data_IF_318011955117
#
_entry.id   IF_318011955117
#
_cell.length_a   1.000
_cell.length_b   1.000
_cell.length_c   1.000
_cell.angle_alpha   90.00
_cell.angle_beta   90.00
_cell.angle_gamma   90.00
#
_symmetry.space_group_name_H-M   'P 1'
#
loop_
_entity.id
_entity.type
_entity.pdbx_description
1 polymer ?
#
# COMPACT_ATOMS: atom_id res chain seq x y z
N UNK A 1 -18.13 -10.76 19.41
CA UNK A 1 -17.11 -10.56 18.65
C UNK A 1 -15.68 -10.51 19.73
N UNK A 2 -14.96 -10.90 19.55
CA UNK A 2 -13.41 -10.37 20.59
C UNK A 2 -12.44 -9.84 20.03
N UNK A 3 -11.87 -9.03 20.30
CA UNK A 3 -10.10 -8.86 19.31
C UNK A 3 -9.28 -8.81 20.19
N UNK A 4 -8.24 -9.66 19.68
CA UNK A 4 -7.04 -9.34 20.13
C UNK A 4 -6.07 -9.42 19.46
N UNK A 5 -4.76 -8.47 19.90
CA UNK A 5 -3.60 -8.18 19.42
C UNK A 5 -2.42 -8.97 20.06
N UNK A 6 -1.85 -9.37 19.12
CA UNK A 6 -0.17 -9.16 19.44
C UNK A 6 0.95 -8.48 19.33
N UNK A 7 1.71 -8.25 19.53
CA UNK A 7 3.02 -7.20 19.30
C UNK A 7 4.26 -8.05 18.52
N UNK A 8 4.72 -7.99 17.77
CA UNK A 8 5.25 -8.74 16.68
C UNK A 8 6.46 -8.13 16.46
N UNK A 9 7.30 -8.44 17.09
CA UNK A 9 9.05 -8.18 16.73
C UNK A 9 9.42 -8.65 15.40
N UNK A 10 9.64 -8.84 14.22
CA UNK A 10 10.11 -9.24 13.02
C UNK A 10 11.95 -8.64 12.59
N UNK A 11 12.38 -9.39 12.90
CA UNK A 11 14.25 -8.87 12.40
C UNK A 11 14.47 -9.37 10.62
N UNK A 12 14.87 -8.27 10.02
CA UNK A 12 15.50 -8.96 8.82
C UNK A 12 16.66 -7.94 9.05
N UNK A 13 17.84 -9.03 8.81
CA UNK A 13 19.51 -8.46 9.01
C UNK A 13 19.92 -7.00 9.47
N UNK A 14 19.79 -7.19 10.57
CA UNK A 14 19.53 -5.54 11.49
C UNK A 14 19.07 -4.46 11.82
N UNK A 15 17.33 -4.82 11.30
CA UNK A 15 16.07 -4.01 11.10
C UNK A 15 15.05 -4.34 11.84
N UNK A 16 14.74 -4.58 13.11
CA UNK A 16 13.83 -4.79 13.65
C UNK A 16 12.11 -3.80 13.91
N UNK A 17 11.45 -4.86 12.54
CA UNK A 17 10.19 -3.98 12.40
C UNK A 17 9.12 -4.60 13.46
N UNK A 18 8.37 -3.55 14.10
CA UNK A 18 7.30 -3.94 14.55
C UNK A 18 5.89 -3.84 14.33
N UNK A 19 5.17 -5.30 14.17
CA UNK A 19 4.10 -5.46 13.16
C UNK A 19 2.98 -5.83 14.87
N UNK A 20 1.75 -5.28 14.29
CA UNK A 20 0.96 -6.14 15.38
C UNK A 20 -0.11 -6.92 14.54
N UNK A 21 -0.03 -8.18 14.94
CA UNK A 21 -1.25 -9.14 14.53
C UNK A 21 -2.24 -8.72 15.37
N UNK A 22 -3.48 -8.92 14.73
CA UNK A 22 -5.02 -8.58 14.79
C UNK A 22 -6.04 -9.59 14.32
N UNK A 23 -6.60 -10.70 15.19
CA UNK A 23 -7.46 -11.19 15.21
C UNK A 23 -9.07 -11.20 15.83
N UNK A 24 -10.01 -10.88 15.19
CA UNK A 24 -11.54 -10.93 15.62
C UNK A 24 -12.25 -12.29 15.53
N UNK A 25 -12.67 -12.10 16.51
CA UNK A 25 -13.43 -13.91 16.93
C UNK A 25 -14.99 -13.52 16.87
N UNK A 26 -15.64 -14.26 16.18
CA UNK A 26 -17.39 -14.14 16.84
C UNK A 26 -17.45 -15.29 17.56
N UNK A 27 -19.01 -15.39 18.51
CA UNK A 27 -19.98 -16.56 18.81
C UNK A 27 -19.91 -17.33 17.74
N UNK A 28 -20.05 -17.32 16.45
CA UNK A 28 -20.48 -18.75 15.51
C UNK A 28 -18.62 -19.56 15.63
N UNK A 29 -17.59 -19.09 15.54
CA UNK A 29 -16.29 -19.25 15.42
C UNK A 29 -15.46 -18.93 14.40
N UNK A 30 -16.35 -18.20 13.94
CA UNK A 30 -15.44 -16.95 12.54
C UNK A 30 -14.10 -16.48 13.21
N UNK A 31 -13.26 -16.61 12.38
CA UNK A 31 -12.52 -15.78 12.73
C UNK A 31 -11.73 -15.11 11.81
N UNK A 32 -11.31 -13.52 11.70
CA UNK A 32 -10.63 -12.43 10.49
C UNK A 32 -9.45 -12.50 11.24
N UNK A 33 -8.73 -11.73 10.53
CA UNK A 33 -7.02 -11.42 10.85
C UNK A 33 -6.25 -10.46 9.75
N UNK A 34 -5.79 -9.65 10.49
CA UNK A 34 -4.89 -8.43 9.97
C UNK A 34 -3.61 -8.62 10.60
N UNK A 35 -2.55 -7.67 10.08
CA UNK A 35 -1.42 -6.83 10.59
C UNK A 35 -1.68 -5.20 10.38
N UNK A 36 -1.61 -5.14 11.61
CA UNK A 36 -1.33 -3.22 11.62
C UNK A 36 0.39 -3.05 11.86
N UNK A 37 0.72 -1.73 11.24
CA UNK A 37 2.10 -1.54 11.07
C UNK A 37 2.48 -0.09 10.89
N UNK A 38 3.52 0.46 10.74
CA UNK A 38 3.49 2.03 10.90
C UNK A 38 3.69 2.74 12.36
N UNK A 39 3.35 2.12 13.16
CA UNK A 39 3.38 2.30 14.58
C UNK A 39 5.09 2.96 15.13
N UNK A 40 5.94 2.44 14.13
CA UNK A 40 7.36 2.71 14.23
C UNK A 40 7.83 2.96 15.65
N UNK A 41 8.14 4.27 16.51
CA UNK A 41 8.66 4.33 17.81
C UNK A 41 7.29 3.92 19.21
N UNK A 42 6.03 4.44 18.35
CA UNK A 42 4.82 4.34 19.25
C UNK A 42 3.56 3.26 18.79
N UNK A 43 4.39 2.31 18.52
CA UNK A 43 3.72 0.71 17.96
C UNK A 43 2.71 0.27 19.65
N UNK A 44 3.28 1.00 21.05
CA UNK A 44 2.71 0.58 21.55
C UNK A 44 0.91 0.86 21.98
N UNK A 45 1.23 2.47 21.60
CA UNK A 45 0.01 3.48 21.39
C UNK A 45 -1.05 3.03 20.71
N UNK A 46 -0.51 2.54 19.30
CA UNK A 46 -1.23 1.71 18.03
C UNK A 46 -1.97 0.46 18.46
N UNK A 47 -1.02 -0.33 19.22
CA UNK A 47 -1.68 -1.66 20.05
C UNK A 47 -2.77 -0.98 20.82
N UNK A 48 -2.64 -0.09 21.90
CA UNK A 48 -3.59 0.38 22.81
C UNK A 48 -4.91 0.65 22.00
N UNK A 49 -4.61 1.56 21.17
CA UNK A 49 -5.78 1.92 20.00
C UNK A 49 -6.55 0.88 19.25
N UNK A 50 -6.33 0.23 18.71
CA UNK A 50 -6.75 -1.13 18.27
C UNK A 50 -7.45 -1.44 19.24
N UNK A 51 -6.52 -2.33 20.48
CA UNK A 51 -7.40 -2.82 21.75
C UNK A 51 -8.99 -2.09 22.28
N UNK A 52 -8.58 -0.79 22.01
CA UNK A 52 -9.69 0.38 22.88
C UNK A 52 -11.15 0.00 21.57
N UNK A 53 -10.72 0.85 19.86
CA UNK A 53 -11.46 0.54 18.87
C UNK A 53 -12.37 -1.06 19.02
N UNK A 54 -11.38 -1.93 19.22
CA UNK A 54 -11.83 -3.47 19.20
C UNK A 54 -13.03 -3.25 20.24
N UNK A 55 -12.48 -3.00 21.35
CA UNK A 55 -13.94 -2.89 22.67
C UNK A 55 -14.89 -2.59 22.16
N UNK A 56 -15.29 -1.38 21.79
CA UNK A 56 -16.20 -0.72 21.24
C UNK A 56 -16.81 -1.57 20.32
N UNK A 57 -16.40 -2.58 19.07
CA UNK A 57 -17.04 -3.41 18.73
C UNK A 57 -17.72 -4.83 18.62
N UNK A 58 -17.19 -5.12 20.17
CA UNK A 58 -17.77 -6.24 21.27
C UNK A 58 -19.78 -6.59 20.79
N UNK A 59 -19.95 -7.39 20.80
CA UNK A 59 -21.31 -7.47 20.33
C UNK A 59 -21.97 -6.58 19.30
N UNK A 60 -21.29 -6.20 18.37
CA UNK A 60 -21.73 -5.68 17.27
C UNK A 60 -21.83 -6.88 15.86
N UNK A 61 -22.74 -6.91 15.13
CA UNK A 61 -22.40 -7.80 14.20
C UNK A 61 -21.47 -7.22 12.96
N UNK A 62 -20.48 -8.62 12.87
CA UNK A 62 -19.00 -7.93 11.96
C UNK A 62 -19.36 -7.79 10.42
N UNK A 63 -20.74 -8.56 10.14
CA UNK A 63 -20.57 -8.28 8.71
C UNK A 63 -21.23 -6.82 8.43
N UNK A 64 -21.46 -6.25 9.07
CA UNK A 64 -22.38 -4.63 9.43
C UNK A 64 -21.18 -3.59 9.85
N UNK A 65 -20.04 -3.84 8.65
CA UNK A 65 -18.85 -2.80 8.57
C UNK A 65 -19.06 -1.35 8.61
N UNK A 66 -20.19 -0.37 8.32
CA UNK A 66 -19.94 0.64 8.61
C UNK A 66 -20.79 1.05 9.43
N UNK A 67 -21.57 0.59 10.44
CA UNK A 67 -22.29 0.92 11.60
C UNK A 67 -20.86 0.84 12.64
N UNK A 68 -19.99 -0.31 12.18
CA UNK A 68 -18.72 -0.28 13.38
C UNK A 68 -17.48 1.13 12.92
N UNK A 69 -17.37 1.13 11.58
CA UNK A 69 -16.93 2.58 11.42
C UNK A 69 -17.48 3.80 11.78
N UNK A 70 -19.13 3.58 11.92
CA UNK A 70 -19.85 5.10 12.26
C UNK A 70 -19.39 5.16 13.77
N UNK A 71 -19.77 4.05 14.60
CA UNK A 71 -19.19 3.99 16.30
C UNK A 71 -17.48 4.56 16.58
N UNK A 72 -16.34 4.07 15.65
CA UNK A 72 -15.29 4.21 15.95
C UNK A 72 -14.98 6.10 15.48
N UNK A 73 -15.48 6.58 14.51
CA UNK A 73 -15.77 7.54 14.04
C UNK A 73 -16.01 8.57 15.25
N UNK A 74 -17.58 8.39 15.96
CA UNK A 74 -17.70 9.19 16.69
C UNK A 74 -16.90 8.91 18.00
N UNK A 75 -16.72 7.68 18.46
CA UNK A 75 -15.47 7.88 19.81
C UNK A 75 -13.99 8.22 19.48
N UNK A 76 -13.50 8.68 18.19
CA UNK A 76 -12.64 9.16 17.81
C UNK A 76 -12.67 10.37 17.50
N UNK A 77 -13.89 10.88 17.44
CA UNK A 77 -14.13 12.73 16.98
C UNK A 77 -12.89 13.47 17.36
N UNK A 78 -12.83 13.72 18.84
CA UNK A 78 -11.98 14.37 18.96
C UNK A 78 -10.35 14.24 19.15
N UNK A 79 -10.11 13.00 18.53
CA UNK A 79 -8.69 12.18 18.34
C UNK A 79 -7.81 13.03 16.96
N UNK A 80 -9.27 13.29 15.81
CA UNK A 80 -9.17 13.67 14.33
C UNK A 80 -8.96 12.26 13.71
N UNK A 81 -9.02 12.29 12.77
CA UNK A 81 -9.69 11.10 11.31
C UNK A 81 -8.15 11.02 10.96
N UNK A 82 -7.10 10.70 11.07
CA UNK A 82 -5.62 10.14 10.74
C UNK A 82 -4.71 9.73 11.87
N UNK A 83 -3.67 9.31 11.46
CA UNK A 83 -2.31 9.03 12.16
C UNK A 83 -2.88 7.66 12.79
N UNK A 84 -2.54 7.28 13.96
CA UNK A 84 -3.25 6.51 14.72
C UNK A 84 -4.34 5.57 14.65
N UNK A 85 -5.34 6.86 14.98
CA UNK A 85 -6.72 6.56 15.08
C UNK A 85 -7.49 5.62 13.36
N UNK A 86 -6.55 6.07 12.34
CA UNK A 86 -6.90 5.64 11.30
C UNK A 86 -6.30 4.06 10.81
N UNK A 87 -5.12 4.01 11.26
CA UNK A 87 -4.10 3.03 11.23
C UNK A 87 -4.60 1.59 12.42
N UNK A 88 -5.08 1.95 13.27
CA UNK A 88 -6.32 1.26 14.54
C UNK A 88 -7.56 0.98 13.43
N UNK A 89 -8.67 1.66 12.83
CA UNK A 89 -9.31 1.29 12.27
C UNK A 89 -9.63 0.51 11.25
N UNK A 90 -8.44 0.94 10.51
CA UNK A 90 -7.71 0.16 9.06
C UNK A 90 -7.75 -1.50 9.82
N UNK A 91 -6.65 -1.77 10.48
CA UNK A 91 -6.84 -2.81 11.12
C UNK A 91 -7.85 -3.88 11.23
N UNK A 92 -8.89 -3.26 12.37
CA UNK A 92 -10.01 -3.98 12.31
C UNK A 92 -11.10 -4.27 11.23
N UNK A 93 -11.36 -3.20 10.04
CA UNK A 93 -11.89 -3.05 9.05
C UNK A 93 -11.49 -4.59 8.09
N UNK A 94 -10.00 -4.47 8.16
CA UNK A 94 -9.73 -6.09 7.16
C UNK A 94 -9.30 -7.20 7.59
N UNK A 95 -9.79 -7.51 9.18
CA UNK A 95 -10.34 -8.43 9.77
C UNK A 95 -11.74 -8.65 9.41
N UNK A 96 -12.32 -7.89 9.80
CA UNK A 96 -13.93 -7.58 9.67
C UNK A 96 -14.27 -8.24 7.86
N UNK A 97 -13.52 -7.87 6.94
CA UNK A 97 -13.63 -8.39 5.66
C UNK A 97 -13.16 -9.69 5.75
N UNK A 98 -12.30 -10.37 6.12
CA UNK A 98 -12.18 -11.50 5.98
C UNK A 98 -13.05 -12.61 6.67
N UNK A 99 -13.93 -12.02 8.39
CA UNK A 99 -14.98 -12.40 8.65
C UNK A 99 -15.52 -12.70 7.25
N UNK A 100 -16.21 -12.00 7.00
CA UNK A 100 -17.42 -11.44 6.19
C UNK A 100 -17.08 -12.23 4.52
N UNK A 101 -16.23 -12.38 4.03
CA UNK A 101 -15.25 -13.55 3.04
C UNK A 101 -15.74 -14.81 3.71
N UNK A 102 -15.25 -15.15 4.58
CA UNK A 102 -15.67 -16.51 5.35
C UNK A 102 -16.79 -16.99 5.59
N UNK A 103 -18.01 -15.78 6.07
CA UNK A 103 -19.15 -16.43 6.58
C UNK A 103 -20.21 -16.11 5.28
N UNK A 104 -19.59 -15.62 3.73
CA UNK A 104 -20.26 -16.02 2.66
C UNK A 104 -19.48 -17.14 2.00
N UNK A 105 -18.61 -17.31 2.43
CA UNK A 105 -17.63 -18.76 1.61
C UNK A 105 -17.08 -18.33 0.45
N UNK A 106 -16.68 -16.99 0.28
CA UNK A 106 -16.20 -16.14 -0.64
C UNK A 106 -14.78 -15.31 -0.54
N UNK A 107 -13.94 -15.30 -1.49
CA UNK A 107 -12.89 -14.71 -1.32
C UNK A 107 -13.18 -12.99 -1.44
N UNK A 108 -12.55 -12.18 -1.08
CA UNK A 108 -12.99 -10.70 -0.59
C UNK A 108 -13.38 -10.00 -1.95
N UNK A 109 -12.23 -10.48 -3.05
CA UNK A 109 -12.30 -10.05 -4.10
C UNK A 109 -13.78 -9.79 -4.70
N UNK A 110 -14.31 -11.36 -5.00
CA UNK A 110 -15.70 -11.20 -5.14
C UNK A 110 -17.05 -10.77 -4.41
N UNK A 111 -16.60 -10.55 -3.12
CA UNK A 111 -17.49 -9.58 -2.44
C UNK A 111 -17.55 -8.40 -2.67
N UNK A 112 -16.28 -8.01 -3.24
CA UNK A 112 -16.06 -6.16 -3.42
C UNK A 112 -15.96 -5.95 -5.18
N UNK A 113 -16.74 -7.19 -5.86
CA UNK A 113 -17.13 -6.84 -7.23
C UNK A 113 -16.31 -7.64 -8.22
N UNK A 114 -15.47 -8.46 -8.18
CA UNK A 114 -14.88 -9.22 -8.73
C UNK A 114 -14.56 -9.10 -10.46
N UNK A 115 -13.76 -8.12 -10.52
CA UNK A 115 -13.68 -7.75 -11.92
C UNK A 115 -12.73 -8.19 -12.37
N UNK A 116 -12.16 -8.99 -11.98
CA UNK A 116 -10.48 -9.60 -12.45
C UNK A 116 -10.19 -11.16 -11.85
N UNK A 117 -9.68 -11.89 -11.95
CA UNK A 117 -8.72 -12.76 -11.43
C UNK A 117 -7.51 -12.60 -11.53
N UNK A 118 -6.82 -11.81 -12.27
CA UNK A 118 -5.20 -11.55 -11.94
C UNK A 118 -5.00 -10.11 -12.07
N UNK A 119 -3.78 -9.95 -11.28
CA UNK A 119 -3.59 -8.07 -11.59
C UNK A 119 -2.26 -8.54 -11.90
N UNK A 120 -1.68 -7.46 -12.58
CA UNK A 120 -0.25 -7.06 -12.90
C UNK A 120 0.48 -6.60 -11.33
N UNK A 121 2.00 -7.21 -11.17
CA UNK A 121 2.38 -6.48 -10.35
C UNK A 121 4.10 -6.38 -10.60
N UNK A 122 4.26 -5.19 -9.35
CA UNK A 122 5.75 -4.56 -9.55
C UNK A 122 6.76 -4.98 -8.21
N UNK A 123 7.92 -5.50 -8.65
CA UNK A 123 8.72 -5.48 -7.71
C UNK A 123 8.84 -4.79 -7.24
N UNK A 124 9.14 -4.36 -5.98
CA UNK A 124 9.64 -3.49 -4.97
C UNK A 124 10.28 -3.74 -3.68
N UNK A 125 11.39 -2.96 -3.38
CA UNK A 125 12.07 -2.94 -2.57
C UNK A 125 13.21 -3.52 -2.63
N UNK A 126 14.00 -3.86 -4.03
CA UNK A 126 15.10 -4.30 -4.22
C UNK A 126 16.46 -3.59 -5.06
N UNK A 127 15.44 -2.14 -5.15
CA UNK A 127 15.89 -1.14 -5.68
C UNK A 127 16.61 0.35 -4.91
N UNK A 128 16.52 -0.04 -3.76
CA UNK A 128 16.25 1.00 -2.65
C UNK A 128 17.63 1.95 -2.91
N UNK A 129 17.43 3.17 -2.50
CA UNK A 129 17.86 4.15 -2.35
C UNK A 129 19.28 3.98 -1.57
N UNK A 130 19.45 3.20 -0.72
CA UNK A 130 20.48 2.92 0.27
C UNK A 130 21.63 1.56 -0.35
N UNK A 131 21.29 1.75 -1.51
CA UNK A 131 22.54 0.46 -2.10
C UNK A 131 22.54 1.10 -3.18
N UNK A 132 24.24 0.83 -3.52
CA UNK A 132 25.21 1.04 -4.59
C UNK A 132 24.40 1.45 -5.87
N UNK A 133 24.91 1.61 -6.64
CA UNK A 133 24.74 1.91 -8.09
C UNK A 133 25.15 0.10 -8.68
N UNK A 134 26.20 -0.43 -8.56
CA UNK A 134 26.20 -1.64 -8.71
C UNK A 134 25.25 -2.91 -8.33
N UNK A 135 24.79 -2.51 -7.17
CA UNK A 135 24.31 -3.31 -6.29
C UNK A 135 22.51 -3.18 -6.71
N UNK A 136 22.27 -1.89 -7.36
CA UNK A 136 20.26 -1.92 -7.86
C UNK A 136 20.86 -2.54 -9.41
N UNK A 137 21.31 -2.04 -10.22
CA UNK A 137 21.42 -2.61 -11.41
C UNK A 137 21.95 -4.18 -11.31
N UNK A 138 22.45 -4.54 -11.15
CA UNK A 138 22.78 -6.40 -10.59
C UNK A 138 21.53 -7.02 -10.19
N UNK A 139 20.68 -5.98 -9.23
CA UNK A 139 19.40 -6.56 -8.56
C UNK A 139 18.30 -6.36 -9.61
N UNK A 140 18.23 -5.12 -10.40
CA UNK A 140 16.93 -5.54 -11.48
C UNK A 140 17.41 -6.41 -12.84
N UNK A 141 18.71 -6.30 -13.53
CA UNK A 141 19.01 -7.37 -14.37
C UNK A 141 18.57 -8.85 -13.72
N UNK A 142 18.53 -9.20 -12.25
CA UNK A 142 18.13 -10.35 -11.88
C UNK A 142 16.34 -10.34 -11.74
N UNK A 143 16.15 -9.40 -11.62
CA UNK A 143 14.54 -8.94 -11.31
C UNK A 143 14.07 -9.34 -12.99
N UNK A 144 14.52 -9.21 -13.96
CA UNK A 144 14.11 -9.36 -15.28
C UNK A 144 14.31 -10.67 -15.27
N UNK A 145 15.47 -11.10 -15.00
CA UNK A 145 15.76 -12.63 -15.56
C UNK A 145 14.46 -13.54 -14.63
N UNK A 146 14.31 -13.20 -13.55
CA UNK A 146 12.70 -13.96 -12.92
C UNK A 146 11.81 -13.92 -13.47
N UNK A 147 11.60 -13.21 -14.57
CA UNK A 147 9.86 -12.69 -15.10
C UNK A 147 9.60 -11.45 -14.85
N UNK A 148 9.97 -10.53 -14.29
CA UNK A 148 9.43 -9.32 -13.36
C UNK A 148 9.36 -8.53 -15.05
N UNK A 149 8.20 -7.72 -15.49
CA UNK A 149 7.93 -7.02 -16.18
C UNK A 149 8.14 -5.55 -15.95
N UNK A 150 7.60 -5.40 -14.49
CA UNK A 150 7.43 -4.04 -14.00
C UNK A 150 8.54 -3.73 -12.63
N UNK A 151 9.31 -3.01 -12.00
CA UNK A 151 9.56 -2.99 -10.84
C UNK A 151 10.03 -1.08 -10.59
N UNK A 152 10.16 -1.15 -9.46
CA UNK A 152 10.28 0.30 -8.88
C UNK A 152 11.84 0.28 -7.98
N UNK A 153 12.22 1.47 -8.23
CA UNK A 153 13.44 2.31 -8.19
C UNK A 153 13.14 3.06 -7.07
N UNK A 154 14.41 3.85 -5.97
CA UNK A 154 13.95 4.63 -5.59
C UNK A 154 15.55 6.16 -5.94
N UNK A 155 15.04 7.15 -6.04
CA UNK A 155 15.69 8.04 -6.52
C UNK A 155 15.69 9.63 -5.00
N UNK A 156 16.17 10.77 -4.81
CA UNK A 156 16.70 11.57 -4.04
C UNK A 156 17.35 10.51 -2.99
N UNK A 157 18.56 10.43 -3.33
CA UNK A 157 19.95 9.44 -2.71
C UNK A 157 19.97 10.00 -0.89
N UNK A 158 20.82 9.32 -0.25
CA UNK A 158 21.25 9.93 0.71
C UNK A 158 22.37 11.28 0.87
N UNK A 159 21.85 12.33 2.04
CA UNK A 159 22.84 13.37 1.52
C UNK A 159 22.22 14.72 0.35
N UNK A 160 23.12 14.88 0.55
CA UNK A 160 22.29 16.02 -0.54
C UNK A 160 22.22 16.00 -2.00
N UNK A 161 21.27 16.29 -2.18
CA UNK A 161 20.12 15.99 -4.09
C UNK A 161 21.15 16.56 -4.72
N UNK A 162 22.07 15.30 -5.70
CA UNK A 162 22.68 15.87 -6.80
C UNK A 162 22.02 15.23 -8.23
N UNK A 163 21.64 15.98 -8.81
CA UNK A 163 20.49 15.60 -10.16
C UNK A 163 22.01 14.97 -11.42
N UNK A 164 22.85 15.55 -11.26
CA UNK A 164 23.59 14.18 -11.94
C UNK A 164 24.22 12.95 -11.72
N UNK A 165 24.01 12.53 -10.25
CA UNK A 165 24.09 11.23 -10.27
C UNK A 165 22.72 10.74 -10.09
N UNK A 166 21.91 11.20 -9.52
CA UNK A 166 20.10 10.76 -10.41
C UNK A 166 20.09 10.58 -10.86
N UNK A 167 20.19 11.36 -12.35
CA UNK A 167 19.82 10.83 -13.95
C UNK A 167 20.66 9.73 -14.02
N UNK A 168 21.94 9.57 -13.88
CA UNK A 168 22.91 8.32 -13.82
C UNK A 168 22.45 6.80 -13.53
N UNK A 169 21.71 7.24 -11.87
CA UNK A 169 21.31 6.04 -11.23
C UNK A 169 20.11 5.26 -12.73
N UNK A 170 19.31 6.36 -12.88
CA UNK A 170 17.47 6.06 -13.81
C UNK A 170 18.85 5.32 -15.15
N UNK A 171 19.31 6.23 -15.79
CA UNK A 171 20.44 5.89 -16.93
C UNK A 171 20.25 4.71 -17.33
N UNK A 172 21.42 4.02 -15.79
CA UNK A 172 21.95 2.34 -15.65
C UNK A 172 21.13 1.76 -15.42
N UNK A 173 20.03 1.70 -14.53
CA UNK A 173 19.41 0.76 -14.43
C UNK A 173 18.55 0.51 -15.84
N UNK A 174 18.28 1.77 -16.41
CA UNK A 174 17.17 1.56 -17.86
C UNK A 174 18.19 0.66 -18.91
N UNK A 175 19.47 1.48 -19.11
CA UNK A 175 20.43 0.20 -19.90
C UNK A 175 20.46 -1.06 -19.61
N UNK A 176 20.39 -1.57 -18.13
CA UNK A 176 20.65 -3.01 -17.94
C UNK A 176 19.11 -3.76 -18.09
N UNK A 177 17.91 -2.64 -18.15
CA UNK A 177 16.98 -3.74 -18.11
C UNK A 177 15.94 -3.49 -19.61
N UNK A 178 16.15 -2.69 -20.32
CA UNK A 178 15.96 -2.49 -21.49
C UNK A 178 14.64 -2.10 -21.54
N UNK A 179 14.04 -1.60 -22.79
CA UNK A 179 12.85 -0.77 -22.73
C UNK A 179 11.37 -1.02 -22.65
N UNK A 180 11.47 -2.25 -22.62
CA UNK A 180 10.29 -3.17 -22.32
C UNK A 180 9.83 -3.17 -21.04
N UNK A 181 10.78 -2.69 -20.32
CA UNK A 181 10.30 -3.31 -18.67
C UNK A 181 10.10 -1.68 -18.03
N UNK A 182 8.74 -1.78 -17.58
CA UNK A 182 8.19 -0.71 -16.82
C UNK A 182 9.06 -0.62 -15.54
N UNK A 183 9.76 0.72 -15.49
CA UNK A 183 10.41 1.49 -14.73
C UNK A 183 9.71 2.37 -13.65
N UNK A 184 9.27 2.02 -12.46
CA UNK A 184 8.80 3.23 -11.75
C UNK A 184 10.33 3.83 -10.70
N UNK A 185 9.53 4.98 -10.76
CA UNK A 185 11.10 5.56 -9.77
C UNK A 185 10.30 6.58 -8.25
N UNK A 186 10.32 6.04 -7.29
CA UNK A 186 9.82 6.55 -6.06
C UNK A 186 10.85 7.64 -5.39
N UNK A 187 10.20 9.19 -4.80
CA UNK A 187 10.76 10.10 -4.14
C UNK A 187 11.01 10.03 -2.78
N UNK A 188 9.97 9.39 -2.13
CA UNK A 188 9.63 9.60 -0.98
C UNK A 188 9.31 11.21 -0.21
N UNK A 189 8.97 11.85 -0.91
CA UNK A 189 8.88 13.56 -0.51
C UNK A 189 10.11 14.13 0.04
N UNK A 190 11.22 13.42 -0.64
CA UNK A 190 12.36 14.17 -0.38
C UNK A 190 13.04 15.55 -1.46
N UNK A 191 12.15 15.39 -2.52
CA UNK A 191 12.68 17.09 -3.27
C UNK A 191 11.23 17.99 -3.19
N UNK A 192 11.96 18.98 -3.40
CA UNK A 192 11.05 20.35 -3.51
C UNK A 192 10.47 20.41 -5.02
N UNK A 193 9.72 21.25 -5.04
CA UNK A 193 8.80 21.39 -6.18
C UNK A 193 9.53 21.69 -7.78
N UNK A 194 10.58 22.18 -7.22
CA UNK A 194 11.58 22.88 -8.33
C UNK A 194 12.32 21.50 -8.46
N UNK A 195 13.08 20.98 -7.89
CA UNK A 195 14.29 19.89 -8.04
C UNK A 195 12.88 18.81 -8.78
N UNK A 196 12.23 18.50 -8.33
CA UNK A 196 11.44 17.30 -9.25
C UNK A 196 10.98 17.63 -10.40
N UNK A 197 10.76 19.18 -10.97
CA UNK A 197 10.60 19.26 -12.18
C UNK A 197 11.81 19.38 -13.13
N UNK A 198 12.97 20.24 -12.18
CA UNK A 198 14.40 20.02 -13.06
C UNK A 198 14.71 18.58 -12.80
N UNK A 199 14.59 17.63 -12.16
CA UNK A 199 15.16 16.49 -12.30
C UNK A 199 14.53 15.57 -12.87
N UNK A 200 12.93 15.54 -12.93
CA UNK A 200 11.92 14.74 -13.70
C UNK A 200 12.27 15.38 -15.39
N UNK A 201 12.60 16.30 -15.54
CA UNK A 201 12.57 16.73 -16.98
C UNK A 201 14.05 16.43 -17.50
N UNK A 202 15.13 15.89 -16.76
CA UNK A 202 16.03 15.34 -17.08
C UNK A 202 16.05 13.46 -17.53
N UNK A 203 15.27 12.94 -17.03
CA UNK A 203 15.14 11.77 -16.65
C UNK A 203 13.68 11.15 -17.75
N UNK A 204 12.99 12.01 -18.40
CA UNK A 204 11.66 11.47 -19.35
C UNK A 204 12.64 10.59 -20.28
N UNK A 205 13.61 11.11 -20.68
CA UNK A 205 13.84 10.68 -21.79
C UNK A 205 14.45 8.69 -21.86
N UNK A 206 14.18 8.42 -20.26
CA UNK A 206 14.68 7.04 -19.98
C UNK A 206 13.05 5.89 -19.20
N UNK A 207 12.10 7.06 -20.10
CA UNK A 207 10.61 6.63 -20.26
C UNK A 207 10.17 5.65 -18.77
N UNK A 208 10.41 6.40 -17.91
CA UNK A 208 9.66 6.06 -16.51
C UNK A 208 8.02 5.90 -16.66
N UNK A 209 7.43 4.51 -15.83
CA UNK A 209 6.03 4.48 -15.77
C UNK A 209 5.50 5.31 -15.14
N UNK A 210 6.17 5.59 -14.00
CA UNK A 210 5.35 6.97 -13.11
C UNK A 210 6.59 7.07 -12.54
N UNK A 211 6.68 8.79 -12.23
CA UNK A 211 7.60 8.79 -10.84
C UNK A 211 6.48 9.54 -9.49
N UNK A 212 6.88 8.72 -8.33
CA UNK A 212 6.26 8.65 -7.19
C UNK A 212 6.45 9.57 -6.09
N UNK A 213 5.34 9.90 -5.15
CA UNK A 213 5.54 11.17 -4.03
C UNK A 213 7.09 12.20 -4.03
N UNK A 214 6.97 12.52 -5.50
CA UNK A 214 8.07 13.51 -5.52
C UNK A 214 8.02 14.77 -4.84
N UNK A 215 6.81 15.40 -4.08
CA UNK A 215 7.05 16.62 -3.25
C UNK A 215 6.44 16.24 -2.24
N UNK A 216 6.12 16.98 -0.71
CA UNK A 216 5.28 16.85 0.26
C UNK A 216 3.82 16.45 -0.26
N UNK A 217 3.59 15.42 0.38
CA UNK A 217 1.83 14.66 0.41
C UNK A 217 0.64 15.93 0.38
N UNK A 218 1.26 16.75 1.24
CA UNK A 218 0.31 17.65 1.37
C UNK A 218 -0.07 19.34 0.94
N UNK A 219 1.17 18.82 -0.24
CA UNK A 219 1.23 20.22 -0.71
C UNK A 219 0.66 19.83 -2.33
N UNK A 220 -0.69 19.77 -2.39
CA UNK A 220 -1.73 19.55 -3.45
C UNK A 220 -1.46 20.85 -4.59
N UNK A 221 -0.82 21.76 -4.54
CA UNK A 221 -0.97 23.15 -5.41
C UNK A 221 0.52 22.80 -5.81
N UNK A 222 1.54 22.15 -5.03
CA UNK A 222 2.90 22.27 -5.20
C UNK A 222 3.10 20.66 -6.48
N UNK A 223 2.44 19.85 -5.57
CA UNK A 223 1.98 18.48 -6.89
C UNK A 223 1.65 18.47 -8.36
N UNK A 224 0.60 19.71 -8.54
CA UNK A 224 -0.28 19.82 -9.30
C UNK A 224 1.11 20.75 -10.53
N UNK A 225 1.38 21.26 -9.98
CA UNK A 225 3.09 22.00 -10.99
C UNK A 225 3.84 21.06 -11.03
N UNK A 226 3.57 20.11 -10.62
CA UNK A 226 4.70 18.92 -10.95
C UNK A 226 4.18 18.13 -12.13
N UNK A 227 2.87 17.53 -11.97
CA UNK A 227 2.37 16.50 -12.70
C UNK A 227 1.96 17.60 -14.04
N UNK A 228 1.73 19.11 -13.89
CA UNK A 228 1.43 19.62 -15.25
C UNK A 228 2.95 19.70 -15.91
N UNK A 229 3.86 19.71 -15.25
CA UNK A 229 5.24 20.07 -16.11
C UNK A 229 6.20 19.12 -16.50
N UNK A 230 5.82 17.41 -15.90
CA UNK A 230 6.21 16.40 -16.53
C UNK A 230 5.44 15.98 -17.67
N UNK A 231 5.46 15.24 -18.42
CA UNK A 231 5.29 14.05 -19.63
C UNK A 231 5.31 12.65 -18.79
N UNK A 232 6.10 12.37 -17.85
CA UNK A 232 6.19 11.29 -16.99
C UNK A 232 4.73 11.15 -16.11
N UNK A 233 4.14 10.37 -16.18
CA UNK A 233 3.06 10.37 -15.08
C UNK A 233 3.56 10.62 -13.72
N UNK A 234 2.80 11.21 -12.73
CA UNK A 234 3.41 11.47 -11.02
C UNK A 234 2.36 10.70 -10.22
N UNK A 235 2.52 9.46 -9.70
CA UNK A 235 1.42 8.91 -8.83
C UNK A 235 1.78 9.29 -7.49
N UNK A 236 0.73 9.29 -6.22
CA UNK A 236 1.06 9.72 -4.85
C UNK A 236 -0.56 9.37 -4.09
N UNK A 237 -0.40 9.46 -2.96
CA UNK A 237 -1.19 8.75 -2.01
C UNK A 237 -1.18 8.17 -1.22
N UNK A 238 0.10 7.82 -1.26
CA UNK A 238 0.38 6.16 -0.15
C UNK A 238 0.41 7.13 1.58
N UNK A 239 0.84 8.47 1.32
CA UNK A 239 1.15 8.91 3.03
C UNK A 239 -0.05 9.74 3.43
N UNK A 240 -1.23 9.68 2.24
CA UNK A 240 -2.73 10.18 3.17
C UNK A 240 -3.92 9.02 3.88
N UNK A 241 -4.06 10.40 4.97
CA UNK A 241 -4.99 9.33 5.88
C UNK A 241 -6.94 9.40 5.31
N UNK A 242 -7.62 8.36 5.39
CA UNK A 242 -8.76 8.53 4.89
C UNK A 242 -9.14 9.60 3.17
N UNK A 243 -10.57 9.69 2.98
CA UNK A 243 -10.97 9.95 1.65
C UNK A 243 -11.08 11.29 1.47
N UNK A 244 -11.02 11.96 2.65
CA UNK A 244 -11.36 13.35 2.57
C UNK A 244 -10.25 13.97 1.70
N UNK A 245 -8.71 14.04 2.09
CA UNK A 245 -7.67 14.40 1.67
C UNK A 245 -7.37 13.88 0.08
N UNK A 246 -7.72 12.81 -0.03
CA UNK A 246 -8.06 12.18 -1.50
C UNK A 246 -8.71 12.80 -2.76
N UNK A 247 -9.74 13.47 -2.32
CA UNK A 247 -10.93 14.19 -2.58
C UNK A 247 -9.95 15.80 -3.55
N UNK A 248 -9.31 16.31 -2.32
CA UNK A 248 -8.88 17.64 -2.43
C UNK A 248 -7.50 17.16 -3.71
N UNK A 249 -7.10 16.07 -3.21
CA UNK A 249 -5.72 15.85 -4.49
C UNK A 249 -6.58 15.06 -5.77
N UNK A 250 -7.37 14.83 -6.03
CA UNK A 250 -7.65 14.63 -7.34
C UNK A 250 -8.62 16.36 -7.43
N UNK A 251 -9.56 16.50 -7.37
CA UNK A 251 -9.76 18.22 -7.54
C UNK A 251 -8.61 19.38 -7.50
N UNK A 252 -7.96 19.16 -6.95
CA UNK A 252 -6.41 20.02 -7.56
C UNK A 252 -5.37 19.24 -8.71
N UNK A 253 -5.99 18.11 -9.43
CA UNK A 253 -5.35 17.88 -10.39
C UNK A 253 -3.58 17.27 -9.63
N UNK A 254 -3.52 16.92 -8.40
CA UNK A 254 -2.36 16.64 -7.92
C UNK A 254 -1.45 15.55 -8.51
N UNK A 255 -1.66 14.68 -9.31
CA UNK A 255 -1.52 13.45 -9.28
C UNK A 255 -2.17 13.02 -10.61
N UNK A 256 -1.65 12.22 -11.35
CA UNK A 256 -2.09 11.16 -12.61
C UNK A 256 -2.63 9.42 -12.24
N UNK A 257 -1.43 9.09 -10.90
CA UNK A 257 -2.27 8.13 -10.61
C UNK A 257 -2.60 8.03 -9.55
N UNK A 258 -3.39 7.45 -8.53
CA UNK A 258 -4.26 7.48 -7.15
C UNK A 258 -3.25 6.12 -6.66
N UNK A 259 -2.15 6.28 -5.55
CA UNK A 259 -1.66 5.06 -4.52
C UNK A 259 -2.42 5.23 -3.72
N UNK A 260 -3.15 3.84 -3.11
CA UNK A 260 -3.84 3.56 -1.88
C UNK A 260 -3.04 3.00 -0.99
N UNK A 261 -2.99 3.47 0.04
CA UNK A 261 -2.16 2.50 1.27
C UNK A 261 -3.35 2.10 1.97
N UNK A 262 -3.61 0.70 2.37
CA UNK A 262 -4.74 0.31 3.31
C UNK A 262 -5.15 0.88 4.50
N UNK A 263 -3.46 0.51 4.96
CA UNK A 263 -3.62 1.10 6.81
C UNK A 263 -3.81 2.47 6.44
N UNK A 264 -3.63 3.23 5.67
CA UNK A 264 -4.27 4.87 5.97
C UNK A 264 -5.32 5.36 5.13
N UNK A 265 -6.02 4.33 4.62
CA UNK A 265 -7.08 4.62 3.97
C UNK A 265 -8.22 4.03 4.54
N UNK A 266 -8.32 3.85 5.56
CA UNK A 266 -9.56 3.14 6.31
C UNK A 266 -10.03 1.82 6.17
N UNK A 267 -9.05 0.81 5.75
CA UNK A 267 -8.83 -0.36 5.61
C UNK A 267 -9.66 -0.75 4.20
N UNK A 268 -10.11 -2.06 3.75
CA UNK A 268 -10.61 -2.23 2.72
C UNK A 268 -11.78 -1.37 2.17
N UNK A 269 -12.63 -1.18 3.11
CA UNK A 269 -13.65 -0.10 3.11
C UNK A 269 -13.59 1.32 2.11
N UNK A 270 -12.39 1.74 3.57
CA UNK A 270 -11.91 3.21 2.94
C UNK A 270 -11.39 3.09 1.66
N UNK A 271 -10.66 2.42 0.90
CA UNK A 271 -9.79 1.65 -0.36
C UNK A 271 -10.93 1.74 -1.38
N UNK A 272 -11.77 1.27 -1.29
CA UNK A 272 -13.26 1.30 -2.15
C UNK A 272 -14.00 2.31 -2.21
N UNK A 273 -14.49 3.14 -1.54
CA UNK A 273 -14.51 4.58 -1.54
C UNK A 273 -13.43 5.43 -2.22
N UNK A 274 -12.17 5.16 -2.10
CA UNK A 274 -11.41 6.21 -2.67
C UNK A 274 -11.05 5.73 -4.15
N UNK A 275 -11.45 4.59 -4.28
CA UNK A 275 -11.41 3.80 -5.82
C UNK A 275 -12.20 4.36 -6.52
N UNK A 276 -13.45 4.26 -6.11
CA UNK A 276 -14.68 4.85 -6.82
C UNK A 276 -14.57 5.92 -7.29
N UNK A 277 -14.07 7.29 -5.67
CA UNK A 277 -13.97 8.26 -6.77
C UNK A 277 -12.95 8.72 -7.72
N UNK A 278 -11.63 8.18 -7.51
CA UNK A 278 -11.06 8.26 -8.90
C UNK A 278 -11.32 7.52 -10.13
N UNK A 279 -12.11 6.16 -10.06
CA UNK A 279 -12.91 6.11 -11.36
C UNK A 279 -13.70 7.42 -11.42
N UNK A 280 -14.51 8.01 -11.15
CA UNK A 280 -15.36 9.24 -11.68
C UNK A 280 -14.50 10.52 -11.90
N UNK A 281 -12.94 10.58 -11.66
CA UNK A 281 -12.27 11.44 -11.76
C UNK A 281 -11.12 10.71 -12.90
N UNK A 282 -11.62 9.77 -13.90
CA UNK A 282 -10.73 9.16 -14.83
C UNK A 282 -9.27 8.48 -14.21
N UNK A 283 -9.16 8.59 -12.77
CA UNK A 283 -7.38 8.31 -12.69
C UNK A 283 -7.73 6.73 -12.20
N UNK A 284 -6.15 6.01 -12.67
CA UNK A 284 -6.32 4.75 -12.79
C UNK A 284 -5.15 4.56 -10.59
N UNK A 285 -5.87 3.39 -10.18
CA UNK A 285 -5.58 2.81 -8.68
C UNK A 285 -4.26 1.98 -8.80
N UNK A 286 -3.23 2.26 -7.99
CA UNK A 286 -2.40 1.45 -7.16
C UNK A 286 -2.38 1.48 -6.36
N UNK A 287 -1.94 0.27 -5.49
CA UNK A 287 -1.40 -0.24 -4.18
C UNK A 287 -0.04 0.35 -3.79
N UNK A 288 0.06 0.55 -2.64
CA UNK A 288 0.71 0.60 -1.78
C UNK A 288 1.14 -0.49 -0.37
N UNK A 289 2.12 -1.54 -0.56
CA UNK A 289 2.78 -2.06 0.30
C UNK A 289 1.46 -3.63 0.35
N UNK A 290 1.48 -4.47 1.31
CA UNK A 290 0.65 -6.08 1.65
C UNK A 290 -0.47 -6.02 0.37
N UNK A 291 1.01 -6.87 -0.59
CA UNK A 291 0.15 -7.17 -1.47
C UNK A 291 -0.50 -8.48 -1.75
N UNK A 292 -0.44 -9.34 -0.34
CA UNK A 292 -1.40 -9.80 0.00
C UNK A 292 -2.72 -9.89 -0.04
N UNK A 293 -2.72 -8.91 0.84
CA UNK A 293 -4.26 -8.66 0.49
C UNK A 293 -4.77 -7.44 -0.36
N UNK A 294 -3.96 -6.29 -0.83
CA UNK A 294 -4.33 -5.63 -2.05
C UNK A 294 -4.45 -6.49 -3.58
N UNK A 295 -4.11 -7.93 -3.66
CA UNK A 295 -4.40 -8.28 -4.81
C UNK A 295 -6.23 -8.65 -4.97
N UNK A 296 -7.02 -9.12 -3.51
CA UNK A 296 -8.24 -8.66 -3.28
C UNK A 296 -8.81 -7.24 -4.02
N UNK A 297 -7.99 -6.07 -3.41
CA UNK A 297 -8.59 -4.83 -3.65
C UNK A 297 -8.51 -4.05 -5.26
N UNK A 298 -7.28 -4.06 -5.23
CA UNK A 298 -7.11 -3.95 -6.98
C UNK A 298 -7.23 -4.67 -8.26
N UNK A 299 -7.87 -6.19 -7.86
CA UNK A 299 -8.35 -6.98 -8.39
C UNK A 299 -10.07 -6.54 -8.71
N UNK A 300 -10.74 -6.37 -7.44
CA UNK A 300 -11.99 -5.91 -7.95
C UNK A 300 -12.55 -4.71 -8.65
N UNK A 301 -11.70 -3.85 -8.46
CA UNK A 301 -12.52 -2.64 -9.42
C UNK A 301 -11.39 -2.06 -10.99
N UNK A 302 -12.33 -2.05 -11.66
CA UNK A 302 -11.86 -1.62 -13.23
C UNK A 302 -10.75 -0.40 -13.89
N UNK A 303 -10.71 -0.05 -12.59
CA UNK A 303 -9.83 1.78 -12.60
C UNK A 303 -8.25 1.23 -12.06
N UNK A 304 -7.82 -0.52 -11.75
CA UNK A 304 -6.81 -0.66 -10.95
C UNK A 304 -5.85 -1.31 -12.03
N UNK A 305 -4.54 -0.45 -11.98
CA UNK A 305 -3.43 -0.85 -12.70
C UNK A 305 -2.66 -2.22 -12.36
N UNK A 306 -1.81 -2.03 -11.17
CA UNK A 306 -0.91 -2.94 -10.62
C UNK A 306 -0.95 -2.76 -9.07
N UNK A 307 -0.64 -3.72 -8.62
CA UNK A 307 -0.22 -4.51 -7.32
C UNK A 307 1.75 -4.15 -7.18
N UNK A 308 1.64 -3.45 -5.76
CA UNK A 308 3.23 -3.35 -5.27
C UNK A 308 3.17 -4.83 -4.72
N UNK A 309 4.23 -5.71 -5.21
CA UNK A 309 4.82 -6.64 -4.41
C UNK A 309 6.19 -5.94 -3.78
N UNK A 310 6.18 -6.27 -2.71
CA UNK A 310 7.34 -5.66 -1.33
C UNK A 310 6.70 -6.94 0.02
N UNK A 311 7.68 -7.76 0.17
CA UNK A 311 7.31 -8.79 1.57
C UNK A 311 7.59 -7.98 2.69
N UNK A 312 6.12 -7.23 2.83
CA UNK A 312 6.73 -6.58 4.27
C UNK A 312 5.99 -7.16 5.38
N UNK A 313 4.99 -8.39 5.22
CA UNK A 313 4.40 -8.50 6.67
C UNK A 313 4.27 -10.26 6.11
N UNK A 314 4.88 -10.80 5.19
CA UNK A 314 4.61 -12.14 4.22
C UNK A 314 5.22 -12.95 5.75
N UNK A 315 5.95 -12.62 6.40
CA UNK A 315 6.70 -13.39 7.23
C UNK A 315 5.14 -13.95 8.34
N UNK A 316 4.52 -12.85 8.61
CA UNK A 316 2.98 -13.30 9.30
C UNK A 316 2.41 -14.38 8.69
N UNK A 317 2.58 -14.68 8.09
CA UNK A 317 1.53 -15.92 7.25
C UNK A 317 2.28 -17.23 6.74
N UNK A 318 1.45 -18.01 6.83
CA UNK A 318 1.87 -19.68 6.78
C UNK A 318 2.43 -19.85 4.77
N UNK A 319 1.29 -19.10 4.16
CA UNK A 319 1.69 -18.83 2.52
C UNK A 319 0.95 -17.52 2.69
N UNK A 320 1.18 -16.85 1.17
CA UNK A 320 1.04 -15.67 0.32
C UNK A 320 1.35 -15.73 -1.16
N UNK A 321 0.43 -15.29 -1.77
CA UNK A 321 0.13 -14.77 -3.44
C UNK A 321 1.81 -14.65 -3.53
N UNK A 322 2.71 -15.86 -4.64
CA UNK A 322 3.48 -15.20 -5.05
C UNK A 322 3.54 -15.09 -6.66
N UNK A 323 3.83 -13.94 -7.11
CA UNK A 323 3.37 -13.68 -8.69
C UNK A 323 4.60 -14.64 -9.70
N UNK A 324 3.70 -14.99 -11.04
CA UNK A 324 4.25 -15.38 -11.82
C UNK A 324 4.27 -14.63 -12.81
N UNK A 325 5.47 -14.30 -14.13
CA UNK A 325 5.53 -13.43 -14.48
C UNK A 325 4.99 -11.88 -14.77
N UNK A 326 5.33 -11.42 -13.24
CA UNK A 326 4.80 -10.66 -13.33
C UNK A 326 3.20 -9.83 -12.79
N UNK A 327 2.26 -10.79 -12.75
CA UNK A 327 0.93 -11.48 -12.46
C UNK A 327 0.81 -11.63 -11.23
N UNK A 328 -0.56 -11.61 -10.58
CA UNK A 328 -0.48 -12.20 -9.19
C UNK A 328 -1.93 -12.79 -9.25
N UNK A 329 -2.28 -14.36 -9.14
CA UNK A 329 -3.27 -14.62 -9.09
C UNK A 329 -3.96 -14.24 -7.43
N UNK A 330 -5.47 -13.86 -8.19
CA UNK A 330 -6.44 -13.72 -6.82
C UNK A 330 -6.67 -14.84 -5.76
N UNK A 331 -6.54 -14.74 -4.81
CA UNK A 331 -6.61 -16.11 -3.78
C UNK A 331 -8.09 -16.18 -4.16
N UNK A 332 -8.61 -17.69 -4.06
CA UNK A 332 -9.85 -18.35 -4.29
C UNK A 332 -10.87 -18.82 -3.16
N UNK A 333 -10.15 -18.60 -1.99
CA UNK A 333 -10.45 -19.21 -0.73
C UNK A 333 -11.04 -18.15 -0.01
N UNK A 334 -11.69 -18.50 1.14
CA UNK A 334 -12.90 -17.88 1.37
C UNK A 334 -12.20 -16.76 2.58
N UNK A 335 -12.99 -14.92 2.33
CA UNK A 335 -12.29 -13.90 3.17
C UNK A 335 -10.59 -13.81 2.42
N UNK A 336 -9.93 -13.17 2.99
CA UNK A 336 -8.58 -13.11 2.31
C UNK A 336 -7.76 -14.06 2.18
N UNK A 337 -8.02 -15.28 2.22
CA UNK A 337 -7.20 -16.74 1.72
C UNK A 337 -5.81 -16.80 2.65
N UNK A 338 -5.56 -16.16 3.87
CA UNK A 338 -4.61 -15.89 4.66
C UNK A 338 -4.57 -16.72 6.10
N UNK A 339 -3.80 -17.63 6.25
CA UNK A 339 -3.43 -17.59 7.80
C UNK A 339 -2.49 -17.51 8.60
N UNK A 340 -2.22 -16.86 9.86
CA UNK A 340 -1.58 -16.67 10.23
C UNK A 340 -0.12 -17.87 10.56
N UNK A 341 1.16 -17.64 10.50
CA UNK A 341 1.91 -18.75 11.09
C UNK A 341 2.27 -18.83 12.49
N UNK A 342 1.88 -19.65 13.19
CA UNK A 342 1.75 -20.19 14.82
C UNK A 342 3.12 -19.77 15.25
N UNK A 343 4.32 -19.85 14.53
CA UNK A 343 5.18 -19.71 14.74
C UNK A 343 5.95 -18.58 14.96
N UNK A 344 5.06 -17.72 14.01
CA UNK A 344 5.75 -16.17 14.23
C UNK A 344 4.44 -15.62 15.28
N UNK A 345 3.42 -15.57 15.15
CA UNK A 345 2.43 -14.69 15.11
C UNK A 345 1.78 -15.70 16.54
N UNK A 346 1.62 -15.63 17.70
CA UNK A 346 0.77 -15.80 19.20
C UNK A 346 0.24 -15.26 19.87
N UNK A 347 -1.10 -15.34 19.92
CA UNK A 347 -2.04 -14.75 20.77
C UNK A 347 -2.15 -15.01 21.86
#
# INVERSE_FOLDING_TARGET
>A
TGVQTCALPISEKGAVRKLIGVKISTDQGLQGISVAFFGGGVTPALKSAIDSLGSLSVGMDPLAIEPIHAKFREAGSHAGPGGIFTLASSAIDIALWDIKGKAFGKPVSELLGGFRKTVPTYASGALMRGFSLKQVVKSAETLVKKGYTQMKTQLALPGYTNPPIEVDRIRRIREAIGDKIDLMCDINQRWDVRQAISIGKQIEKYHLFWLEDVTAHDDYPGLARVTNALDTPVAGGEYVYGSVPFRHMMEARSVDIIMIDLMRSCGITGFMKIAGMAEAFNLPVVSHLIPEIQVHTVAAIPNGLTVEYMPWTFRCYKEVPVPKNSVLTVPTKPGLGLEFDPKVVKF
#
